data_IF_146881451823
#
_entry.id   IF_146881451823
#
_cell.length_a   1.000
_cell.length_b   1.000
_cell.length_c   1.000
_cell.angle_alpha   90.00
_cell.angle_beta   90.00
_cell.angle_gamma   90.00
#
_symmetry.space_group_name_H-M   'P 1'
#
loop_
_entity.id
_entity.type
_entity.pdbx_description
1 polymer ?
#
# COMPACT_ATOMS: atom_id res chain seq x y z
N UNK A 1 -21.79 -26.64 50.64
CA UNK A 1 -20.76 -26.83 49.88
C UNK A 1 -19.49 -27.58 50.48
N UNK A 2 -18.67 -28.67 50.00
CA UNK A 2 -17.28 -28.52 50.89
C UNK A 2 -16.53 -27.61 49.82
N UNK A 3 -15.58 -26.89 50.41
CA UNK A 3 -14.76 -25.74 49.96
C UNK A 3 -13.22 -25.73 50.91
N UNK A 4 -12.37 -25.27 50.48
CA UNK A 4 -10.75 -25.35 51.27
C UNK A 4 -11.03 -23.58 51.47
N UNK A 5 -10.88 -23.36 53.00
CA UNK A 5 -10.53 -21.85 53.38
C UNK A 5 -9.07 -21.77 53.48
N UNK A 6 -8.87 -20.43 53.25
CA UNK A 6 -7.51 -19.89 53.92
C UNK A 6 -7.78 -18.15 53.97
N UNK A 7 -7.00 -18.00 55.20
CA UNK A 7 -7.19 -16.70 55.84
C UNK A 7 -6.45 -15.62 55.55
N UNK A 8 -5.57 -15.69 54.19
CA UNK A 8 -5.05 -14.68 53.28
C UNK A 8 -3.57 -14.10 54.64
N UNK A 9 -3.55 -14.90 55.83
CA UNK A 9 -2.26 -14.40 56.58
C UNK A 9 -1.26 -15.43 56.47
N UNK A 10 -1.07 -16.77 56.28
CA UNK A 10 -0.73 -17.86 56.62
C UNK A 10 -1.19 -18.55 55.58
N UNK A 11 -0.30 -19.84 55.05
CA UNK A 11 -0.47 -21.06 54.18
C UNK A 11 -1.69 -21.83 54.76
N UNK A 12 -2.18 -21.96 55.93
CA UNK A 12 -3.03 -22.98 56.17
C UNK A 12 -4.06 -22.83 55.33
N UNK A 13 -4.37 -23.87 55.51
CA UNK A 13 -6.01 -24.65 54.32
C UNK A 13 -6.84 -25.44 55.57
N UNK A 14 -7.78 -24.61 55.57
CA UNK A 14 -8.78 -25.98 56.30
C UNK A 14 -9.97 -26.31 55.72
N UNK A 15 -10.49 -27.01 55.72
CA UNK A 15 -11.58 -27.40 55.06
C UNK A 15 -12.88 -27.66 55.60
N UNK A 16 -13.84 -26.54 54.60
CA UNK A 16 -14.70 -26.25 55.72
C UNK A 16 -16.02 -26.49 54.57
N UNK A 17 -17.34 -26.54 55.22
CA UNK A 17 -18.52 -26.68 54.63
C UNK A 17 -18.96 -25.44 54.56
N UNK A 18 -19.74 -24.57 53.35
CA UNK A 18 -20.11 -23.72 52.92
C UNK A 18 -21.82 -23.72 52.73
N UNK A 19 -22.24 -22.41 52.91
CA UNK A 19 -23.69 -22.51 53.00
C UNK A 19 -24.57 -20.76 52.47
N UNK A 20 -25.88 -20.44 52.01
CA UNK A 20 -26.16 -19.32 52.06
C UNK A 20 -27.48 -19.38 52.26
N UNK A 21 -27.04 -18.68 53.78
CA UNK A 21 -29.07 -18.39 54.43
C UNK A 21 -29.57 -17.21 54.71
N UNK A 22 -30.16 -16.34 54.29
CA UNK A 22 -30.78 -15.57 54.49
C UNK A 22 -29.92 -14.08 53.79
N UNK A 23 -29.07 -14.56 52.75
CA UNK A 23 -28.14 -13.56 52.30
C UNK A 23 -26.92 -13.64 53.30
N UNK A 24 -26.38 -14.29 54.19
CA UNK A 24 -25.07 -14.34 55.09
C UNK A 24 -24.47 -15.76 54.48
N UNK A 25 -23.44 -15.49 53.77
CA UNK A 25 -22.96 -16.64 53.64
C UNK A 25 -21.99 -17.28 55.48
N UNK A 26 -22.54 -18.41 55.19
CA UNK A 26 -22.02 -19.17 56.75
C UNK A 26 -20.91 -19.92 55.86
N UNK A 27 -19.83 -19.69 56.68
CA UNK A 27 -18.90 -20.94 56.72
C UNK A 27 -18.51 -21.87 58.01
N UNK A 28 -18.77 -23.54 57.91
CA UNK A 28 -18.35 -24.25 59.00
C UNK A 28 -17.08 -24.93 59.01
N UNK A 29 -16.01 -24.81 59.50
CA UNK A 29 -15.41 -25.27 60.12
C UNK A 29 -15.61 -27.14 60.55
N UNK A 30 -14.78 -27.91 60.46
CA UNK A 30 -14.23 -29.23 61.23
C UNK A 30 -14.78 -29.12 62.52
N UNK A 31 -14.08 -27.83 63.53
CA UNK A 31 -13.57 -27.41 64.86
C UNK A 31 -15.30 -27.59 65.14
N UNK A 32 -16.54 -27.31 64.67
CA UNK A 32 -17.59 -26.28 65.03
C UNK A 32 -17.77 -25.65 65.08
N UNK A 33 -16.76 -24.41 64.77
CA UNK A 33 -16.79 -22.78 64.38
C UNK A 33 -17.91 -22.52 63.24
N UNK A 34 -18.52 -21.43 63.26
CA UNK A 34 -19.23 -20.91 62.49
C UNK A 34 -18.61 -19.86 62.26
N UNK A 35 -18.40 -19.03 60.80
CA UNK A 35 -18.23 -17.74 60.63
C UNK A 35 -19.24 -17.16 59.49
N UNK A 36 -19.65 -16.22 59.52
CA UNK A 36 -20.96 -15.26 58.80
C UNK A 36 -20.61 -14.64 58.12
N UNK A 37 -20.59 -13.93 56.62
CA UNK A 37 -19.80 -13.31 56.12
C UNK A 37 -21.49 -12.42 55.25
N UNK A 38 -21.68 -11.27 55.12
CA UNK A 38 -22.43 -10.72 54.27
C UNK A 38 -22.18 -11.11 52.59
N UNK A 39 -22.93 -11.90 51.92
CA UNK A 39 -22.77 -12.25 50.88
C UNK A 39 -22.77 -10.83 49.30
N UNK A 40 -23.29 -9.54 50.07
CA UNK A 40 -23.06 -8.40 49.21
C UNK A 40 -21.30 -8.56 49.43
N UNK A 41 -20.45 -8.87 50.52
CA UNK A 41 -19.02 -8.44 50.80
C UNK A 41 -18.25 -9.14 50.28
N UNK A 42 -19.22 -10.32 49.70
CA UNK A 42 -18.45 -11.82 49.18
C UNK A 42 -17.80 -11.32 48.04
N UNK A 43 -17.07 -11.51 46.73
CA UNK A 43 -16.73 -11.27 45.52
C UNK A 43 -16.75 -12.52 45.27
N UNK A 44 -17.05 -13.43 44.30
CA UNK A 44 -16.65 -14.59 43.44
C UNK A 44 -15.69 -14.33 41.96
N UNK A 45 -14.13 -14.86 41.96
CA UNK A 45 -13.57 -14.27 41.41
C UNK A 45 -13.77 -15.01 39.63
N UNK A 46 -13.17 -14.48 38.58
CA UNK A 46 -13.56 -15.37 37.40
C UNK A 46 -12.85 -16.76 37.23
N UNK A 47 -13.06 -17.35 36.62
CA UNK A 47 -12.40 -19.07 36.75
C UNK A 47 -11.27 -18.44 35.97
N UNK A 48 -9.95 -19.10 36.15
CA UNK A 48 -8.66 -19.24 35.05
C UNK A 48 -9.12 -20.40 34.86
N UNK A 49 -9.35 -20.58 33.56
CA UNK A 49 -9.28 -21.87 33.23
C UNK A 49 -10.30 -22.95 33.59
N UNK A 50 -9.83 -24.09 33.68
CA UNK A 50 -10.44 -25.14 33.86
C UNK A 50 -10.75 -25.36 35.77
N UNK A 51 -10.11 -24.48 36.32
CA UNK A 51 -9.23 -24.51 37.66
C UNK A 51 -10.75 -24.21 38.43
N UNK A 52 -10.67 -24.78 40.16
CA UNK A 52 -11.20 -24.36 41.10
C UNK A 52 -11.89 -22.90 41.23
N UNK A 53 -13.31 -22.56 41.48
CA UNK A 53 -13.93 -21.10 41.59
C UNK A 53 -13.44 -20.58 42.99
N UNK A 54 -13.01 -19.36 43.02
CA UNK A 54 -12.51 -18.68 44.19
C UNK A 54 -13.63 -17.37 44.72
N UNK A 55 -13.80 -17.40 46.02
CA UNK A 55 -14.54 -16.53 46.79
C UNK A 55 -13.67 -15.62 47.97
N UNK A 56 -13.25 -14.46 47.91
CA UNK A 56 -12.79 -13.48 48.26
C UNK A 56 -13.72 -12.71 49.04
N UNK A 57 -13.13 -12.67 50.26
CA UNK A 57 -13.82 -12.23 51.46
C UNK A 57 -13.25 -11.00 52.06
N UNK A 58 -14.61 -10.36 52.43
CA UNK A 58 -13.81 -8.87 52.85
C UNK A 58 -13.04 -8.76 54.01
N UNK A 59 -12.41 -9.52 54.56
CA UNK A 59 -11.75 -9.69 55.76
C UNK A 59 -9.79 -10.21 54.93
N UNK A 60 -10.13 -10.38 53.45
CA UNK A 60 -9.02 -11.02 53.19
C UNK A 60 -8.72 -12.59 52.57
N UNK A 61 -9.77 -13.09 53.65
CA UNK A 61 -9.46 -14.62 53.71
C UNK A 61 -10.54 -14.95 51.87
N UNK A 62 -10.04 -16.14 51.76
CA UNK A 62 -10.47 -16.72 50.38
C UNK A 62 -10.81 -18.46 50.74
N UNK A 63 -12.15 -18.91 49.51
CA UNK A 63 -12.87 -19.97 49.72
C UNK A 63 -12.69 -20.80 48.40
N UNK A 64 -11.32 -21.69 47.96
CA UNK A 64 -11.21 -22.58 46.76
C UNK A 64 -12.56 -23.37 46.80
N UNK A 65 -13.00 -23.69 45.76
CA UNK A 65 -14.39 -24.77 45.95
C UNK A 65 -14.37 -25.63 44.26
N UNK A 66 -14.64 -26.37 44.10
CA UNK A 66 -15.10 -26.80 43.05
C UNK A 66 -16.13 -26.00 42.10
N UNK A 67 -16.03 -25.94 40.84
CA UNK A 67 -17.23 -25.19 39.97
C UNK A 67 -18.28 -26.08 39.93
N UNK A 68 -19.88 -25.34 40.86
CA UNK A 68 -20.79 -25.85 41.11
C UNK A 68 -22.26 -24.66 40.30
N UNK A 69 -23.34 -25.18 39.67
CA UNK A 69 -24.23 -25.12 39.21
C UNK A 69 -24.76 -23.71 40.40
N UNK A 70 -24.67 -24.16 41.96
CA UNK A 70 -25.29 -23.39 42.95
C UNK A 70 -25.00 -21.44 42.53
N UNK A 71 -23.52 -22.13 42.76
CA UNK A 71 -23.13 -20.73 43.22
C UNK A 71 -23.57 -19.59 42.31
N UNK A 72 -23.66 -19.65 40.87
CA UNK A 72 -24.06 -18.66 39.98
C UNK A 72 -25.61 -18.39 40.67
N UNK A 73 -26.36 -18.91 41.15
CA UNK A 73 -27.09 -18.39 42.14
C UNK A 73 -26.98 -17.66 43.11
N UNK A 74 -25.82 -18.11 43.92
CA UNK A 74 -24.99 -17.12 45.13
C UNK A 74 -24.59 -15.84 44.33
N UNK A 75 -24.10 -15.22 43.89
CA UNK A 75 -23.30 -14.78 42.84
C UNK A 75 -23.80 -14.51 41.41
N UNK A 76 -24.89 -13.80 41.53
CA UNK A 76 -24.98 -13.63 40.08
C UNK A 76 -24.60 -12.61 39.15
N UNK A 77 -23.85 -12.83 38.10
CA UNK A 77 -22.72 -12.46 37.57
C UNK A 77 -22.80 -11.07 37.51
N UNK A 78 -22.40 -10.27 38.13
CA UNK A 78 -22.10 -8.55 38.26
C UNK A 78 -21.28 -7.84 37.08
N UNK A 79 -20.37 -8.46 36.51
CA UNK A 79 -19.63 -8.38 35.67
C UNK A 79 -19.39 -8.32 34.16
N UNK A 80 -19.67 -6.59 33.16
CA UNK A 80 -20.25 -6.80 31.59
C UNK A 80 -18.90 -7.80 31.01
N UNK A 81 -17.69 -7.28 31.64
CA UNK A 81 -16.96 -7.62 30.51
C UNK A 81 -16.41 -9.31 30.75
N UNK A 82 -16.68 -10.12 32.06
CA UNK A 82 -17.28 -12.01 31.81
C UNK A 82 -18.20 -12.32 30.64
N UNK A 83 -19.17 -11.56 30.34
CA UNK A 83 -20.21 -11.71 29.69
C UNK A 83 -19.70 -11.82 28.00
N UNK A 84 -18.60 -10.67 27.75
CA UNK A 84 -18.20 -10.32 26.44
C UNK A 84 -16.93 -11.71 26.10
N UNK A 85 -16.21 -12.27 27.11
CA UNK A 85 -15.29 -12.69 27.11
C UNK A 85 -16.14 -14.08 26.76
N UNK A 86 -17.04 -14.30 27.61
CA UNK A 86 -17.89 -15.79 27.02
C UNK A 86 -18.51 -15.53 25.90
N UNK A 87 -19.16 -14.73 25.15
CA UNK A 87 -19.45 -14.39 24.02
C UNK A 87 -18.26 -14.48 22.64
N UNK A 88 -17.04 -14.44 23.01
CA UNK A 88 -15.83 -14.50 22.25
C UNK A 88 -15.74 -16.05 22.63
N UNK A 89 -15.04 -16.75 23.66
CA UNK A 89 -15.29 -18.02 23.99
C UNK A 89 -16.20 -18.93 22.89
N UNK A 90 -17.11 -18.70 23.26
CA UNK A 90 -18.32 -19.60 23.15
C UNK A 90 -18.71 -19.24 20.93
N UNK A 91 -17.81 -18.06 20.50
CA UNK A 91 -18.29 -18.58 19.13
C UNK A 91 -17.11 -17.69 18.31
N UNK A 92 -15.54 -18.82 18.30
CA UNK A 92 -14.50 -18.47 17.61
C UNK A 92 -14.61 -18.45 16.21
N UNK A 93 -15.49 -19.05 15.69
CA UNK A 93 -15.88 -18.79 14.06
C UNK A 93 -16.72 -17.27 13.78
N UNK A 94 -17.41 -16.46 14.78
CA UNK A 94 -17.73 -15.45 14.70
C UNK A 94 -16.66 -14.47 14.45
N UNK A 95 -15.50 -14.30 15.47
CA UNK A 95 -14.32 -13.46 15.63
C UNK A 95 -13.64 -14.38 14.10
N UNK A 96 -13.25 -15.10 13.75
CA UNK A 96 -12.53 -15.99 12.50
C UNK A 96 -13.29 -14.95 11.53
N UNK A 97 -14.95 -14.63 11.26
CA UNK A 97 -15.21 -13.75 10.53
C UNK A 97 -15.15 -12.94 10.05
N UNK A 98 -15.32 -12.37 11.63
CA UNK A 98 -14.94 -10.47 11.77
C UNK A 98 -13.61 -10.17 11.49
N UNK A 99 -12.48 -11.21 11.74
CA UNK A 99 -11.04 -11.30 11.29
C UNK A 99 -10.87 -10.83 9.89
N UNK A 100 -11.46 -12.13 8.78
CA UNK A 100 -11.70 -12.14 7.08
C UNK A 100 -12.81 -10.69 7.06
N UNK A 101 -13.42 -9.95 7.66
CA UNK A 101 -14.01 -9.17 7.45
C UNK A 101 -13.04 -8.02 7.79
N UNK A 102 -12.47 -7.62 8.43
CA UNK A 102 -11.71 -6.48 8.61
C UNK A 102 -10.36 -6.63 8.11
N UNK A 103 -9.76 -7.77 7.47
CA UNK A 103 -8.89 -7.73 7.10
C UNK A 103 -9.18 -7.80 5.17
N UNK A 104 -10.52 -8.24 4.53
CA UNK A 104 -10.74 -8.00 3.35
C UNK A 104 -11.11 -6.23 3.28
N UNK A 105 -11.40 -5.90 3.92
CA UNK A 105 -11.98 -4.18 4.23
C UNK A 105 -10.92 -3.45 4.20
N UNK A 106 -9.78 -4.08 5.12
CA UNK A 106 -8.32 -3.12 4.69
C UNK A 106 -7.66 -3.34 3.36
N UNK A 107 -8.00 -4.92 3.23
CA UNK A 107 -7.43 -5.12 1.86
C UNK A 107 -8.56 -4.13 0.59
N UNK A 108 -9.70 -4.13 0.45
CA UNK A 108 -10.66 -3.09 -0.38
C UNK A 108 -10.08 -1.59 -0.47
N UNK A 109 -10.01 -1.43 0.85
CA UNK A 109 -9.45 0.08 1.30
C UNK A 109 -8.26 0.30 0.29
N UNK A 110 -6.75 -0.62 0.65
CA UNK A 110 -5.91 -0.48 0.10
C UNK A 110 -6.19 -0.35 -1.46
N UNK A 111 -6.68 -1.43 -1.68
CA UNK A 111 -6.67 -1.72 -3.41
C UNK A 111 -7.39 -1.06 -4.25
N UNK A 112 -8.57 -0.33 -3.39
CA UNK A 112 -9.80 0.43 -4.49
C UNK A 112 -10.12 1.87 -3.59
N UNK A 113 -10.24 2.17 -2.51
CA UNK A 113 -10.51 3.30 -1.44
C UNK A 113 -9.35 4.56 -2.32
N UNK A 114 -8.18 3.79 -1.57
CA UNK A 114 -7.00 4.67 -1.94
C UNK A 114 -6.21 5.21 -3.22
N UNK A 115 -6.40 4.35 -3.87
CA UNK A 115 -6.15 4.44 -6.00
C UNK A 115 -7.43 5.01 -6.35
N UNK A 116 -8.55 5.15 -5.66
CA UNK A 116 -9.88 5.90 -6.47
C UNK A 116 -10.09 7.23 -6.16
N UNK A 117 -9.57 7.54 -4.83
CA UNK A 117 -9.34 8.86 -4.09
C UNK A 117 -8.13 9.52 -4.40
N UNK A 118 -7.14 9.00 -4.81
CA UNK A 118 -5.75 9.57 -5.06
C UNK A 118 -6.25 9.66 -6.77
N UNK A 119 -6.83 9.00 -7.66
CA UNK A 119 -7.09 9.29 -9.08
C UNK A 119 -8.03 10.42 -9.06
N UNK A 120 -9.04 10.59 -7.83
CA UNK A 120 -10.35 12.10 -8.05
C UNK A 120 -9.52 13.20 -8.08
N UNK A 121 -8.19 13.01 -6.63
CA UNK A 121 -7.72 14.26 -6.27
C UNK A 121 -6.81 14.65 -7.06
N UNK A 122 -5.69 13.75 -7.85
CA UNK A 122 -4.83 13.87 -9.07
C UNK A 122 -5.64 14.82 -9.94
N UNK A 123 -6.90 14.27 -10.26
CA UNK A 123 -7.54 15.32 -11.74
C UNK A 123 -8.21 16.73 -11.26
N UNK A 124 -7.72 17.00 -10.39
CA UNK A 124 -8.03 18.67 -9.43
C UNK A 124 -6.55 19.07 -9.21
N UNK A 125 -5.26 18.44 -9.10
CA UNK A 125 -4.43 19.15 -8.92
C UNK A 125 -4.18 20.33 -9.95
N UNK A 126 -3.84 21.81 -9.72
CA UNK A 126 -3.62 22.91 -10.22
C UNK A 126 -2.29 22.87 -11.02
N UNK A 127 -1.90 23.26 -12.00
CA UNK A 127 -0.72 23.38 -12.60
C UNK A 127 0.42 24.02 -12.33
N UNK A 128 -0.06 24.62 -11.30
CA UNK A 128 1.10 25.29 -10.33
C UNK A 128 1.93 24.28 -9.25
N UNK A 129 0.96 23.37 -8.84
CA UNK A 129 1.82 22.50 -7.68
C UNK A 129 2.36 21.33 -8.73
N UNK A 130 2.06 21.07 -9.78
CA UNK A 130 2.59 20.23 -10.77
C UNK A 130 4.31 20.97 -11.42
N UNK A 131 3.96 22.26 -11.47
CA UNK A 131 5.33 23.07 -11.55
C UNK A 131 6.53 22.82 -10.65
N UNK A 132 5.52 22.92 -9.24
CA UNK A 132 6.41 23.24 -8.22
C UNK A 132 7.04 21.58 -7.78
N UNK A 133 6.60 20.77 -8.14
CA UNK A 133 6.84 19.16 -7.61
C UNK A 133 8.13 19.22 -8.98
N UNK A 134 8.09 19.61 -10.14
CA UNK A 134 8.74 19.43 -11.30
C UNK A 134 10.24 20.06 -11.07
N UNK A 135 9.90 21.17 -10.36
CA UNK A 135 11.41 22.09 -10.12
C UNK A 135 11.94 21.54 -8.84
N UNK A 136 11.10 21.30 -7.67
CA UNK A 136 11.73 20.53 -7.05
C UNK A 136 12.60 19.13 -7.56
N UNK A 137 11.93 18.33 -8.36
CA UNK A 137 12.46 16.85 -8.44
C UNK A 137 13.79 16.88 -9.61
N UNK A 138 13.28 18.39 -10.33
CA UNK A 138 14.69 18.28 -11.01
C UNK A 138 15.82 18.33 -10.32
N UNK A 139 15.93 19.67 -9.47
CA UNK A 139 16.47 20.10 -8.58
C UNK A 139 17.83 19.40 -8.05
N UNK A 140 16.29 17.79 -7.16
CA UNK A 140 17.11 16.78 -6.53
C UNK A 140 17.71 15.98 -7.34
N UNK A 141 17.55 16.06 -8.64
CA UNK A 141 17.76 15.15 -9.79
C UNK A 141 19.79 15.38 -10.28
N UNK A 142 19.62 17.10 -10.55
CA UNK A 142 20.04 17.80 -11.80
C UNK A 142 22.10 17.83 -11.43
N UNK A 143 22.15 18.00 -9.45
CA UNK A 143 23.61 18.30 -9.42
C UNK A 143 24.15 16.77 -9.19
N UNK A 144 23.63 15.84 -9.03
CA UNK A 144 24.24 14.60 -8.72
C UNK A 144 24.42 13.69 -9.81
N UNK A 145 23.04 13.76 -10.83
CA UNK A 145 23.07 12.55 -11.79
C UNK A 145 23.22 13.06 -13.28
N UNK A 146 23.29 14.71 -13.46
CA UNK A 146 23.00 15.25 -14.62
C UNK A 146 24.25 15.66 -15.02
N UNK A 147 25.00 15.66 -16.30
CA UNK A 147 25.49 16.71 -16.94
C UNK A 147 24.97 17.38 -18.57
N UNK A 148 25.56 17.81 -18.89
CA UNK A 148 25.47 18.88 -19.81
C UNK A 148 25.47 17.85 -21.44
N UNK A 149 24.03 18.02 -21.97
CA UNK A 149 23.88 16.85 -22.98
C UNK A 149 25.02 17.50 -24.34
N UNK A 150 26.02 16.25 -24.88
CA UNK A 150 26.82 16.15 -25.52
C UNK A 150 25.79 15.96 -27.20
N UNK A 151 24.58 15.85 -26.94
CA UNK A 151 23.44 15.58 -28.84
C UNK A 151 24.07 16.90 -29.60
N UNK A 152 24.33 16.60 -30.76
CA UNK A 152 24.22 18.04 -31.65
C UNK A 152 23.08 18.52 -31.37
N UNK A 153 22.87 19.61 -32.11
CA UNK A 153 21.97 20.61 -31.45
C UNK A 153 20.53 20.19 -32.68
N UNK A 154 21.18 19.48 -33.80
CA UNK A 154 20.17 19.35 -34.95
C UNK A 154 19.90 17.75 -34.71
N UNK A 155 20.39 16.99 -33.97
CA UNK A 155 19.53 16.18 -33.33
C UNK A 155 18.41 15.97 -32.14
N UNK A 156 19.12 16.77 -31.29
CA UNK A 156 17.95 17.81 -30.40
C UNK A 156 17.23 18.23 -30.82
N UNK A 157 16.99 18.87 -31.98
CA UNK A 157 16.26 19.59 -32.68
C UNK A 157 15.40 18.50 -33.29
N UNK A 158 15.53 17.62 -34.35
CA UNK A 158 14.72 16.99 -35.03
C UNK A 158 14.01 15.80 -34.10
N UNK A 159 14.55 15.12 -32.90
CA UNK A 159 13.84 14.51 -31.78
C UNK A 159 12.80 15.31 -31.54
N UNK A 160 13.15 16.45 -31.11
CA UNK A 160 12.01 17.39 -30.24
C UNK A 160 11.03 17.72 -31.24
N UNK A 161 11.00 18.03 -32.55
CA UNK A 161 10.09 18.09 -33.21
C UNK A 161 8.85 16.83 -33.75
N UNK A 162 10.05 16.10 -33.93
CA UNK A 162 9.15 14.52 -33.99
C UNK A 162 8.07 14.71 -32.65
N UNK A 163 8.59 13.97 -31.67
CA UNK A 163 7.93 14.20 -30.32
C UNK A 163 6.87 15.21 -30.17
N UNK A 164 7.31 16.71 -30.40
CA UNK A 164 5.86 17.50 -30.51
C UNK A 164 4.84 17.17 -31.50
N UNK A 165 5.35 16.23 -32.66
CA UNK A 165 3.57 16.50 -33.68
C UNK A 165 3.48 15.10 -33.03
N UNK A 166 3.84 13.74 -32.58
CA UNK A 166 3.58 12.86 -31.59
C UNK A 166 2.25 13.35 -30.58
N UNK A 167 2.45 14.32 -30.08
CA UNK A 167 1.86 14.54 -28.84
C UNK A 167 1.14 16.08 -29.06
N UNK A 168 0.77 16.45 -30.37
CA UNK A 168 0.20 17.54 -30.83
C UNK A 168 -1.25 17.42 -30.41
N UNK A 169 -1.74 16.55 -30.31
CA UNK A 169 -3.15 16.01 -30.61
C UNK A 169 -3.75 15.92 -29.42
N UNK A 170 -3.20 15.92 -28.02
CA UNK A 170 -2.95 15.16 -26.70
C UNK A 170 -3.45 16.43 -25.93
N UNK A 171 -4.66 15.77 -24.93
CA UNK A 171 -5.14 16.95 -24.15
C UNK A 171 -4.31 17.97 -23.47
N UNK A 172 -3.14 17.95 -22.98
CA UNK A 172 -1.95 18.08 -22.76
C UNK A 172 -0.94 18.90 -23.47
N UNK A 173 -1.43 18.61 -24.79
CA UNK A 173 0.01 18.73 -26.03
C UNK A 173 0.69 20.13 -25.85
N UNK A 174 0.17 20.99 -25.11
CA UNK A 174 1.55 22.36 -24.91
C UNK A 174 2.38 22.21 -23.92
N UNK A 175 1.72 21.38 -22.62
CA UNK A 175 2.79 21.07 -21.47
C UNK A 175 4.35 20.60 -21.83
N UNK A 176 4.21 19.55 -22.94
CA UNK A 176 5.42 18.92 -23.52
C UNK A 176 6.92 19.59 -23.85
N UNK A 177 7.30 19.23 -22.74
CA UNK A 177 8.95 19.54 -23.30
C UNK A 177 10.29 19.14 -22.95
N UNK A 178 11.24 18.40 -23.87
CA UNK A 178 12.39 17.79 -23.68
C UNK A 178 13.38 18.81 -23.48
N UNK A 179 14.02 17.89 -22.31
CA UNK A 179 15.67 18.31 -21.43
C UNK A 179 16.36 17.18 -21.99
N UNK A 180 17.48 17.44 -22.68
CA UNK A 180 18.65 16.24 -23.08
C UNK A 180 19.98 16.71 -21.86
N UNK A 181 19.77 15.64 -21.51
CA UNK A 181 20.95 15.28 -20.69
C UNK A 181 21.88 14.48 -20.61
N UNK A 182 23.62 14.06 -20.39
CA UNK A 182 24.55 13.14 -20.09
C UNK A 182 24.18 12.46 -19.34
N UNK A 183 24.05 11.28 -18.80
CA UNK A 183 23.83 10.38 -17.17
C UNK A 183 24.72 9.52 -17.67
N UNK A 184 26.14 9.70 -17.42
CA UNK A 184 27.23 8.33 -18.04
C UNK A 184 26.90 7.26 -16.33
N UNK A 185 26.71 7.86 -15.38
CA UNK A 185 26.33 6.89 -14.61
C UNK A 185 24.91 6.43 -14.12
N UNK A 186 24.09 6.76 -14.73
CA UNK A 186 22.61 6.66 -14.60
C UNK A 186 21.82 5.33 -15.97
N UNK A 187 23.03 5.67 -17.02
CA UNK A 187 22.63 4.89 -18.28
C UNK A 187 21.51 5.52 -19.27
N UNK A 188 21.39 4.90 -20.07
CA UNK A 188 19.88 5.12 -20.91
C UNK A 188 18.50 5.05 -20.05
N UNK A 189 18.30 6.26 -20.09
CA UNK A 189 17.17 6.61 -19.08
C UNK A 189 15.96 7.91 -19.54
N UNK A 190 14.59 8.15 -19.53
CA UNK A 190 13.85 9.00 -19.60
C UNK A 190 13.16 8.92 -18.38
N UNK A 191 12.39 10.37 -18.00
CA UNK A 191 11.84 10.66 -17.09
C UNK A 191 10.74 11.86 -17.54
N UNK A 192 9.78 11.65 -17.26
CA UNK A 192 8.57 13.02 -17.50
C UNK A 192 8.21 13.61 -16.09
N UNK A 193 8.53 14.72 -15.76
CA UNK A 193 8.23 15.32 -14.53
C UNK A 193 6.62 15.60 -14.83
N UNK A 194 6.01 16.39 -13.49
CA UNK A 194 4.36 16.36 -13.16
C UNK A 194 3.85 17.52 -14.46
N UNK A 195 5.12 18.38 -14.71
CA UNK A 195 4.82 19.33 -15.65
C UNK A 195 4.78 19.30 -17.16
N UNK A 196 5.23 18.04 -17.56
CA UNK A 196 5.09 17.53 -18.78
C UNK A 196 7.11 17.83 -19.82
N UNK A 197 7.66 18.48 -18.47
CA UNK A 197 8.88 18.50 -18.94
C UNK A 197 10.06 17.43 -18.96
N UNK A 198 10.25 16.41 -19.97
CA UNK A 198 10.85 14.95 -20.04
C UNK A 198 12.27 15.60 -20.25
N UNK A 199 13.08 14.49 -18.91
CA UNK A 199 14.37 14.38 -19.38
C UNK A 199 14.17 13.42 -20.02
N UNK A 200 15.52 13.22 -21.13
CA UNK A 200 15.90 12.56 -22.02
C UNK A 200 17.29 12.39 -21.95
N UNK A 201 17.92 11.07 -21.67
CA UNK A 201 19.46 11.01 -21.58
C UNK A 201 19.82 10.77 -22.74
N UNK A 202 21.22 11.31 -23.20
CA UNK A 202 22.23 11.36 -23.70
C UNK A 202 22.26 9.77 -24.60
N UNK A 203 22.42 8.49 -23.40
CA UNK A 203 22.79 7.18 -23.24
C UNK A 203 21.26 6.36 -23.71
N UNK A 204 20.21 7.27 -23.80
CA UNK A 204 18.82 6.76 -24.49
C UNK A 204 19.27 6.73 -25.50
N UNK A 205 19.54 7.81 -26.22
CA UNK A 205 19.66 8.20 -27.77
C UNK A 205 20.52 7.71 -28.65
N UNK A 206 21.55 7.15 -27.63
CA UNK A 206 22.53 5.80 -28.16
C UNK A 206 22.54 4.65 -28.06
N UNK A 207 21.22 4.52 -26.99
CA UNK A 207 20.69 2.94 -27.19
C UNK A 207 20.15 3.15 -28.23
N UNK A 208 18.78 3.65 -28.74
CA UNK A 208 17.81 3.38 -29.43
C UNK A 208 18.45 3.34 -30.89
N UNK A 209 17.85 2.24 -31.36
CA UNK A 209 18.09 1.74 -33.23
C UNK A 209 17.30 2.44 -33.66
N UNK A 210 16.31 2.80 -33.94
CA UNK A 210 15.63 4.22 -34.43
C UNK A 210 14.85 5.17 -33.87
N UNK A 211 14.73 6.02 -34.56
CA UNK A 211 13.63 7.58 -33.90
C UNK A 211 12.47 6.85 -33.10
N UNK A 212 11.86 5.77 -33.65
CA UNK A 212 10.59 5.02 -33.58
C UNK A 212 10.61 4.41 -31.93
N UNK A 213 11.84 4.20 -31.97
CA UNK A 213 12.06 3.29 -30.34
C UNK A 213 12.34 4.35 -29.25
N UNK A 214 12.71 5.60 -29.89
CA UNK A 214 12.71 6.71 -29.07
C UNK A 214 11.53 7.26 -28.80
N UNK A 215 11.27 7.89 -29.96
CA UNK A 215 9.17 8.00 -29.80
C UNK A 215 8.36 6.86 -28.73
N UNK A 216 8.77 5.84 -28.66
CA UNK A 216 7.88 4.79 -28.24
C UNK A 216 8.09 5.27 -26.37
N UNK A 217 9.68 4.96 -26.17
CA UNK A 217 9.67 5.53 -24.76
C UNK A 217 8.87 6.74 -24.28
N UNK A 218 9.10 8.16 -24.99
CA UNK A 218 8.52 8.97 -25.00
C UNK A 218 6.78 9.17 -25.34
N UNK A 219 6.62 7.90 -25.98
CA UNK A 219 4.89 8.07 -25.93
C UNK A 219 4.74 7.06 -24.50
N UNK A 220 5.31 6.29 -24.23
CA UNK A 220 5.15 5.60 -23.00
C UNK A 220 5.28 6.59 -21.50
N UNK A 221 6.46 7.63 -21.64
CA UNK A 221 6.55 8.62 -20.23
C UNK A 221 5.28 9.68 -20.77
N UNK A 222 4.61 9.99 -22.08
CA UNK A 222 3.44 10.75 -22.66
C UNK A 222 2.16 9.88 -21.55
N UNK A 223 2.04 8.92 -22.05
CA UNK A 223 0.92 7.55 -20.84
C UNK A 223 0.81 8.26 -19.43
N UNK A 224 2.17 8.24 -19.25
CA UNK A 224 2.17 8.47 -17.43
C UNK A 224 1.75 9.93 -16.96
N UNK A 225 2.39 11.03 -17.73
CA UNK A 225 1.53 12.31 -17.51
C UNK A 225 0.29 12.31 -17.94
N UNK A 226 -0.35 12.04 -19.00
CA UNK A 226 -1.99 12.30 -19.30
C UNK A 226 -2.73 11.04 -17.80
N UNK A 227 -2.03 10.17 -17.62
CA UNK A 227 -3.29 9.89 -16.62
C UNK A 227 -2.29 10.23 -15.27
N UNK A 228 -1.78 10.84 -15.41
CA UNK A 228 -1.20 11.34 -13.72
C UNK A 228 -0.79 10.19 -13.07
N UNK A 229 0.47 9.47 -13.14
CA UNK A 229 0.44 8.32 -12.58
C UNK A 229 1.53 9.00 -11.17
N UNK A 230 2.53 10.34 -11.87
CA UNK A 230 2.92 10.45 -10.82
C UNK A 230 2.54 11.25 -9.31
N UNK A 231 1.55 11.97 -9.84
CA UNK A 231 0.53 12.86 -8.95
C UNK A 231 0.07 11.70 -7.99
N UNK A 232 -0.83 10.66 -8.56
CA UNK A 232 -1.25 9.45 -8.10
C UNK A 232 -0.53 8.97 -7.25
N UNK A 233 0.77 8.23 -7.56
CA UNK A 233 1.58 7.49 -6.87
C UNK A 233 2.32 8.26 -5.61
N UNK A 234 2.02 9.71 -5.77
CA UNK A 234 2.46 10.35 -4.49
C UNK A 234 1.88 10.77 -3.89
N UNK A 235 0.18 11.01 -4.28
CA UNK A 235 -1.14 11.02 -3.18
C UNK A 235 -1.07 9.50 -2.32
N UNK A 236 -1.44 8.38 -3.50
CA UNK A 236 -1.20 7.49 -2.49
C UNK A 236 0.03 7.19 -1.12
N UNK A 237 1.02 7.64 -1.80
CA UNK A 237 2.14 7.54 -0.84
C UNK A 237 2.15 8.25 0.30
N UNK A 238 1.36 9.72 0.78
CA UNK A 238 1.38 10.68 0.97
C UNK A 238 0.14 10.03 2.31
N UNK A 239 -1.13 9.47 1.75
CA UNK A 239 -2.16 8.99 2.62
C UNK A 239 -1.89 7.67 3.72
N UNK A 240 -0.69 6.98 3.16
CA UNK A 240 -0.06 6.05 3.97
C UNK A 240 0.87 6.76 5.29
N UNK A 241 1.82 8.08 4.76
CA UNK A 241 2.08 8.73 5.74
C UNK A 241 1.43 9.60 6.63
N UNK A 242 -0.13 9.84 6.70
CA UNK A 242 -0.84 10.42 6.79
C UNK A 242 -1.58 9.79 7.65
N UNK A 243 -2.35 8.20 7.03
CA UNK A 243 -2.08 7.45 8.55
C UNK A 243 -1.26 7.18 9.59
N UNK A 244 -0.21 6.65 9.07
CA UNK A 244 0.97 6.78 10.34
C UNK A 244 0.75 8.36 10.86
N UNK A 245 0.92 9.44 10.14
CA UNK A 245 0.56 10.52 11.10
C UNK A 245 -0.34 10.96 12.67
N UNK A 246 -1.30 9.99 11.71
CA UNK A 246 -2.24 9.93 12.78
C UNK A 246 -2.18 9.08 13.82
N UNK A 247 -1.31 7.91 13.45
CA UNK A 247 -1.28 7.12 14.76
C UNK A 247 -0.35 7.27 15.47
N UNK A 248 0.77 8.19 14.95
CA UNK A 248 1.86 8.70 16.11
C UNK A 248 2.05 10.06 16.55
N UNK A 249 0.48 10.44 16.27
CA UNK A 249 0.29 12.14 16.93
C UNK A 249 1.35 13.04 16.06
N UNK A 250 1.88 13.15 14.57
CA UNK A 250 2.58 14.08 14.24
C UNK A 250 2.20 14.05 12.75
N UNK A 251 1.45 14.81 12.20
CA UNK A 251 0.12 16.08 11.29
C UNK A 251 1.53 16.97 10.42
N UNK A 252 2.31 16.16 9.75
CA UNK A 252 3.37 17.41 8.65
C UNK A 252 1.93 18.39 7.87
N UNK A 253 3.17 19.72 7.01
CA UNK A 253 2.52 20.06 6.59
C UNK A 253 2.24 19.85 5.11
N UNK A 254 1.44 20.97 4.64
CA UNK A 254 1.46 20.74 3.21
C UNK A 254 2.57 21.25 2.17
N UNK A 255 3.20 21.88 2.81
CA UNK A 255 4.77 22.44 1.65
C UNK A 255 5.23 21.45 1.85
N UNK A 256 5.62 20.41 2.91
CA UNK A 256 6.66 19.11 3.06
C UNK A 256 5.83 17.92 2.39
N UNK A 257 4.58 17.89 2.01
CA UNK A 257 3.96 17.19 0.82
C UNK A 257 4.26 17.59 -0.44
N UNK A 258 4.16 18.82 -0.93
CA UNK A 258 5.05 18.92 -2.66
C UNK A 258 6.47 18.57 -2.42
N UNK A 259 7.25 19.06 -1.56
CA UNK A 259 8.22 18.26 -1.84
C UNK A 259 8.78 17.17 -2.11
N UNK A 260 7.94 16.25 -1.32
CA UNK A 260 7.86 15.01 -0.91
C UNK A 260 7.66 14.27 -2.30
N UNK A 261 6.90 14.73 -2.98
CA UNK A 261 6.73 14.32 -4.66
C UNK A 261 7.39 13.68 -5.70
N UNK A 262 8.53 14.40 -5.45
CA UNK A 262 9.65 14.34 -5.96
C UNK A 262 10.80 12.85 -5.63
N UNK A 263 10.60 13.21 -4.48
CA UNK A 263 11.34 12.06 -3.45
C UNK A 263 10.32 10.68 -3.94
N UNK A 264 9.21 10.75 -3.47
CA UNK A 264 8.55 9.77 -4.02
C UNK A 264 8.65 9.08 -5.31
N UNK A 265 8.87 9.84 -6.57
CA UNK A 265 9.13 9.50 -7.79
C UNK A 265 10.51 8.93 -8.38
N UNK A 266 11.20 9.50 -7.61
CA UNK A 266 12.77 8.50 -7.49
C UNK A 266 12.95 7.03 -6.66
N UNK A 267 12.11 7.25 -5.44
CA UNK A 267 12.11 5.93 -4.46
C UNK A 267 11.58 5.10 -5.21
N UNK A 268 10.36 5.07 -5.82
CA UNK A 268 9.15 4.28 -6.04
C UNK A 268 9.33 3.92 -6.88
N UNK A 269 9.25 2.68 -7.40
CA UNK A 269 8.54 2.42 -8.94
C UNK A 269 6.92 2.42 -9.18
N UNK A 270 6.76 2.58 -10.48
CA UNK A 270 5.28 2.47 -10.87
C UNK A 270 4.57 1.42 -10.42
N UNK A 271 3.49 0.83 -10.46
CA UNK A 271 2.51 -0.11 -10.08
C UNK A 271 2.32 -0.53 -11.24
N UNK A 272 2.19 -1.89 -11.71
CA UNK A 272 2.16 -2.74 -13.00
C UNK A 272 1.16 -2.48 -13.45
N UNK A 273 -0.23 -1.96 -13.06
CA UNK A 273 -1.55 -1.39 -13.67
C UNK A 273 -1.12 -0.09 -14.11
N UNK A 274 -0.48 0.70 -13.73
CA UNK A 274 0.07 2.20 -14.53
C UNK A 274 0.86 1.84 -15.66
N UNK A 275 2.00 0.72 -15.62
CA UNK A 275 2.45 0.52 -16.79
C UNK A 275 1.73 0.28 -17.89
N UNK A 276 0.73 -0.84 -16.92
CA UNK A 276 -0.27 -1.33 -18.42
C UNK A 276 -0.44 -0.23 -18.84
N UNK A 277 -1.28 0.73 -18.26
CA UNK A 277 -2.04 2.04 -19.01
C UNK A 277 -1.04 2.58 -19.29
N UNK A 278 -0.27 2.98 -19.22
CA UNK A 278 0.78 3.61 -20.43
C UNK A 278 1.78 3.31 -21.34
N UNK A 279 1.82 1.58 -21.42
CA UNK A 279 2.22 0.89 -22.25
C UNK A 279 1.00 1.00 -23.65
N UNK A 280 -0.11 0.69 -22.61
CA UNK A 280 -1.02 0.98 -23.64
C UNK A 280 -1.70 2.13 -24.46
N UNK A 281 -1.22 3.03 -24.12
CA UNK A 281 -1.16 4.51 -24.37
C UNK A 281 -0.48 4.50 -25.32
N UNK A 282 1.00 4.15 -25.19
CA UNK A 282 2.20 4.26 -25.91
C UNK A 282 2.14 3.56 -26.98
N UNK A 283 1.41 2.37 -27.26
CA UNK A 283 1.46 1.90 -28.60
C UNK A 283 -0.15 2.34 -29.34
N UNK A 284 -1.02 2.66 -28.56
CA UNK A 284 -2.00 3.55 -29.18
C UNK A 284 -1.55 4.83 -29.60
N UNK A 285 -0.91 5.66 -29.61
CA UNK A 285 -0.27 7.04 -29.88
C UNK A 285 0.46 7.17 -30.85
N UNK A 286 1.52 5.96 -30.94
CA UNK A 286 2.73 5.59 -31.89
C UNK A 286 1.61 5.50 -33.17
N UNK A 287 0.68 3.97 -32.90
CA UNK A 287 -0.12 3.58 -34.14
C UNK A 287 -1.04 4.22 -34.83
N UNK A 288 -1.85 5.44 -33.86
CA UNK A 288 -2.26 6.18 -34.77
C UNK A 288 -1.48 7.50 -35.43
N UNK A 289 -0.58 7.93 -35.05
CA UNK A 289 0.54 8.53 -35.86
C UNK A 289 1.36 7.57 -36.39
N UNK A 290 1.59 6.65 -37.44
CA UNK A 290 1.84 5.65 -38.27
C UNK A 290 2.83 5.18 -37.98
N UNK A 291 3.61 5.51 -36.63
CA UNK A 291 4.57 4.95 -36.26
C UNK A 291 4.61 3.52 -35.56
N UNK A 292 5.64 2.48 -36.28
CA UNK A 292 5.61 0.99 -35.56
C UNK A 292 5.53 0.68 -34.27
N UNK A 293 4.43 0.65 -33.47
CA UNK A 293 3.80 -0.28 -32.54
C UNK A 293 5.15 -1.44 -31.83
N UNK A 294 5.38 -2.22 -32.66
CA UNK A 294 6.71 -3.10 -32.58
C UNK A 294 7.91 -2.44 -31.69
N UNK A 295 7.95 -1.00 -31.55
CA UNK A 295 9.27 0.32 -31.06
C UNK A 295 9.12 0.14 -29.91
N UNK A 296 8.21 0.35 -29.05
CA UNK A 296 7.77 -0.46 -27.95
C UNK A 296 8.57 -1.25 -27.06
N UNK A 297 8.17 -2.53 -27.81
CA UNK A 297 9.00 -3.71 -27.35
C UNK A 297 10.28 -3.76 -27.68
N UNK A 298 10.64 -2.91 -28.42
CA UNK A 298 12.27 -3.47 -29.46
C UNK A 298 12.93 -2.40 -28.55
N UNK A 299 12.68 -1.41 -28.12
CA UNK A 299 13.55 -0.61 -27.07
C UNK A 299 13.41 -1.16 -25.60
N UNK A 300 12.59 -2.27 -25.28
CA UNK A 300 12.49 -2.22 -23.94
C UNK A 300 13.13 -3.89 -23.83
N UNK A 301 13.03 -4.75 -25.25
CA UNK A 301 13.91 -5.64 -25.41
C UNK A 301 15.58 -5.55 -25.25
N UNK A 302 15.51 -4.14 -25.67
CA UNK A 302 17.24 -3.56 -26.02
C UNK A 302 17.84 -3.29 -24.62
N UNK A 303 16.92 -2.70 -24.13
CA UNK A 303 17.31 -1.87 -22.22
C UNK A 303 17.37 -3.51 -21.62
N UNK A 304 16.67 -4.13 -21.94
CA UNK A 304 16.57 -5.61 -21.02
C UNK A 304 18.10 -6.37 -21.37
N UNK A 305 18.58 -6.51 -22.79
CA UNK A 305 19.83 -7.11 -23.19
C UNK A 305 21.16 -6.04 -22.61
N UNK A 306 21.20 -4.87 -22.74
CA UNK A 306 22.16 -3.82 -22.15
C UNK A 306 22.50 -3.85 -20.84
N UNK A 307 21.16 -4.53 -20.03
CA UNK A 307 21.44 -4.41 -18.27
C UNK A 307 21.65 -5.97 -17.98
N UNK A 308 21.58 -7.04 -18.79
CA UNK A 308 20.98 -8.25 -18.24
C UNK A 308 20.53 -8.87 -16.65
N UNK A 309 20.77 -9.80 -16.23
CA UNK A 309 19.93 -9.95 -15.17
C UNK A 309 20.55 -9.18 -13.91
N UNK A 310 21.23 -8.40 -14.38
CA UNK A 310 21.51 -7.42 -13.30
C UNK A 310 20.25 -5.94 -12.62
N UNK A 311 19.88 -6.61 -12.16
CA UNK A 311 19.32 -5.29 -11.15
C UNK A 311 19.77 -4.65 -10.53
N UNK A 312 20.98 -4.07 -11.14
CA UNK A 312 22.10 -3.05 -10.06
C UNK A 312 22.78 -1.82 -11.32
N UNK A 313 21.61 -1.40 -11.84
CA UNK A 313 21.54 0.14 -11.97
C UNK A 313 20.87 0.64 -10.79
N UNK A 314 21.05 1.58 -10.44
CA UNK A 314 21.29 2.27 -9.04
C UNK A 314 19.55 2.15 -8.73
N UNK A 315 19.35 2.91 -7.48
CA UNK A 315 17.83 3.30 -6.85
C UNK A 315 16.74 4.16 -8.27
N UNK A 316 17.78 4.86 -9.54
CA UNK A 316 17.04 5.42 -10.42
C UNK A 316 16.97 5.18 -11.54
N UNK A 317 17.73 3.97 -12.39
CA UNK A 317 17.75 3.21 -13.19
C UNK A 317 16.23 3.50 -13.68
N UNK A 318 15.91 2.89 -15.43
CA UNK A 318 14.73 3.13 -15.88
C UNK A 318 13.65 2.05 -15.73
N UNK A 319 14.67 0.86 -15.41
CA UNK A 319 13.77 -0.41 -15.23
C UNK A 319 13.46 -0.43 -13.60
N UNK A 320 14.31 0.18 -12.36
CA UNK A 320 13.84 0.84 -10.87
C UNK A 320 12.34 1.65 -11.19
N UNK A 321 12.35 2.40 -11.77
CA UNK A 321 11.25 3.69 -12.12
C UNK A 321 10.04 2.71 -12.69
N UNK A 322 10.35 1.96 -13.53
CA UNK A 322 9.39 1.02 -14.92
C UNK A 322 9.77 -0.38 -14.41
N UNK A 323 9.35 -0.91 -13.47
CA UNK A 323 9.53 -2.32 -13.55
C UNK A 323 9.47 -3.17 -14.57
N UNK A 324 10.52 -3.86 -15.23
CA UNK A 324 9.98 -4.35 -16.57
C UNK A 324 9.86 -5.61 -16.71
N UNK A 325 9.22 -6.37 -17.21
CA UNK A 325 8.45 -7.91 -17.15
C UNK A 325 8.74 -8.59 -18.25
N UNK A 326 8.88 -9.91 -18.35
CA UNK A 326 8.94 -10.65 -19.80
C UNK A 326 7.23 -10.24 -20.04
N UNK A 327 6.55 -10.13 -19.35
CA UNK A 327 4.91 -10.29 -19.84
C UNK A 327 4.66 -8.87 -20.71
N UNK A 328 5.06 -7.38 -20.10
CA UNK A 328 4.99 -6.84 -21.12
C UNK A 328 5.72 -6.61 -22.01
N UNK A 329 6.83 -7.10 -22.67
CA UNK A 329 7.45 -7.60 -23.49
C UNK A 329 6.61 -8.17 -24.75
N UNK A 330 5.94 -9.41 -23.90
CA UNK A 330 4.96 -9.95 -24.96
C UNK A 330 4.11 -9.20 -25.16
N UNK A 331 2.77 -8.37 -23.75
CA UNK A 331 1.76 -8.08 -24.32
C UNK A 331 1.99 -6.99 -25.45
N UNK A 332 2.99 -6.15 -25.91
CA UNK A 332 3.46 -5.40 -26.49
C UNK A 332 3.53 -6.38 -28.12
N UNK A 333 4.37 -7.12 -28.21
CA UNK A 333 4.06 -8.02 -29.49
C UNK A 333 2.84 -8.29 -29.62
N UNK A 334 2.64 -9.05 -28.31
CA UNK A 334 0.65 -9.39 -29.11
C UNK A 334 -0.01 -8.40 -29.74
N UNK A 335 -0.05 -7.12 -28.53
CA UNK A 335 -0.90 -5.83 -29.37
C UNK A 335 -0.52 -5.53 -31.03
N UNK A 336 0.75 -5.50 -31.27
CA UNK A 336 1.53 -6.05 -32.67
C UNK A 336 0.65 -7.22 -33.45
N UNK A 337 0.55 -8.09 -33.42
CA UNK A 337 0.35 -9.27 -34.28
C UNK A 337 -1.36 -9.15 -34.42
N UNK A 338 -1.86 -9.28 -33.05
CA UNK A 338 -3.49 -9.35 -33.47
C UNK A 338 -4.05 -7.55 -34.39
N UNK A 339 -3.39 -6.92 -35.04
CA UNK A 339 -3.29 -5.79 -35.55
C UNK A 339 -2.87 -5.99 -36.90
N UNK A 340 -1.92 -7.05 -37.03
CA UNK A 340 -1.28 -7.52 -38.79
C UNK A 340 -2.01 -8.16 -38.69
N UNK A 341 -2.69 -8.78 -38.40
CA UNK A 341 -3.99 -9.72 -38.56
C UNK A 341 -5.19 -8.87 -39.36
N UNK A 342 -5.80 -8.10 -38.47
CA UNK A 342 -6.81 -7.27 -38.56
C UNK A 342 -6.33 -6.16 -39.81
N UNK A 343 -5.36 -5.99 -40.34
CA UNK A 343 -5.21 -4.87 -41.48
C UNK A 343 -4.74 -5.81 -42.81
N UNK A 344 -4.42 -7.30 -42.46
CA UNK A 344 -4.79 -8.14 -43.85
C UNK A 344 -5.77 -8.76 -43.96
N UNK A 345 -6.49 -8.97 -42.85
CA UNK A 345 -8.64 -9.21 -42.97
C UNK A 345 -8.88 -8.25 -43.55
N UNK A 346 -8.59 -6.81 -43.48
CA UNK A 346 -9.79 -5.91 -44.10
C UNK A 346 -9.18 -5.66 -45.85
N UNK A 347 -8.02 -6.39 -46.00
CA UNK A 347 -7.46 -6.01 -47.44
C UNK A 347 -8.20 -7.22 -48.22
N UNK A 348 -8.12 -8.27 -47.71
CA UNK A 348 -8.93 -9.14 -48.19
C UNK A 348 -9.85 -9.31 -48.40
N UNK A 349 -11.40 -8.46 -47.72
CA UNK A 349 -12.50 -8.19 -48.20
C UNK A 349 -12.97 -7.18 -49.10
N UNK A 350 -11.89 -6.45 -49.46
CA UNK A 350 -11.79 -4.98 -50.40
C UNK A 350 -11.38 -5.72 -52.28
N UNK A 351 -11.56 -6.51 -52.42
CA UNK A 351 -11.25 -7.40 -53.79
C UNK A 351 -11.87 -8.38 -53.84
#
# INVERSE_FOLDING_TARGET
MQARWCDGRTSRVDAVRIGLVGGLLEIVFENGERRHYPSTSARLLAPLGRTERIIRLADGASLSLADCPELAQWFPDSDPVQRIVHWFERSWPTVLVAVVLLLASLFAFQQWLIPGAARAVAERVPAEIEALAARHTLALLQDRLFKPSQLAESRRSAITAQFQALVADLPRGDDYRLLFLAAPELGANALMLPDGTTILTDEMVELAASDAELLAVLAHEAGHHEHRHGMRLALQSMALLAAIGIATGDAGSAASMASSVGLVLIENGYSRDFEREADAFATALLTRNGHPASALSDIFARMLEQHGDALDTGLLGYFSTHPSTAERIEAARRANAQRSDTEDGTDAAQH
#
